data_IF_127077641550
#
_entry.id   IF_127077641550
#
_cell.length_a   1.000
_cell.length_b   1.000
_cell.length_c   1.000
_cell.angle_alpha   90.00
_cell.angle_beta   90.00
_cell.angle_gamma   90.00
#
_symmetry.space_group_name_H-M   'P 1'
#
loop_
_entity.id
_entity.type
_entity.pdbx_description
1 polymer ?
#
# COMPACT_ATOMS: atom_id res chain seq x y z
N UNK A 1 -5.12 -5.27 -0.20
CA UNK A 1 -6.16 -6.42 -0.91
C UNK A 1 -5.56 -7.59 0.03
N UNK A 2 -6.70 -8.40 0.21
CA UNK A 2 -6.41 -9.77 1.21
C UNK A 2 -5.78 -11.24 0.11
N UNK A 3 -4.79 -11.41 0.25
CA UNK A 3 -4.33 -12.76 -0.54
C UNK A 3 -4.33 -13.95 0.99
N UNK A 4 -4.16 -15.00 0.19
CA UNK A 4 -4.78 -16.72 1.00
C UNK A 4 -3.25 -17.40 0.50
N UNK A 5 -2.83 -17.76 1.39
CA UNK A 5 -1.70 -18.59 1.10
C UNK A 5 -2.48 -19.79 1.17
N UNK A 6 -2.18 -20.63 -0.04
CA UNK A 6 -2.55 -21.91 0.03
C UNK A 6 -1.36 -22.83 -0.74
N UNK A 7 -1.61 -24.24 -0.52
CA UNK A 7 -0.14 -25.13 -0.96
C UNK A 7 -0.87 -25.72 -1.74
N UNK A 8 -0.10 -26.06 -3.18
CA UNK A 8 -0.20 -27.07 -4.25
C UNK A 8 -0.09 -28.59 -3.71
N UNK A 9 -0.99 -29.59 -4.86
CA UNK A 9 -0.19 -30.95 -4.77
C UNK A 9 0.73 -31.03 -4.44
N UNK A 10 1.85 -30.12 -4.46
CA UNK A 10 3.24 -30.56 -4.59
C UNK A 10 4.01 -29.97 -3.27
N UNK A 11 3.26 -29.59 -2.55
CA UNK A 11 3.52 -28.82 -1.50
C UNK A 11 4.13 -27.68 -1.39
N UNK A 12 4.19 -27.14 -2.62
CA UNK A 12 4.72 -25.50 -3.11
C UNK A 12 3.45 -24.42 -2.68
N UNK A 13 4.25 -23.26 -2.14
CA UNK A 13 3.34 -22.36 -1.37
C UNK A 13 2.90 -21.24 -2.78
N UNK A 14 1.90 -20.62 -2.38
CA UNK A 14 1.16 -20.32 -3.43
C UNK A 14 0.24 -19.03 -2.77
N UNK A 15 -0.12 -18.18 -3.73
CA UNK A 15 -0.85 -17.04 -3.10
C UNK A 15 -2.12 -16.54 -3.91
N UNK A 16 -3.27 -17.34 -3.29
CA UNK A 16 -4.16 -17.07 -4.09
C UNK A 16 -4.93 -15.53 -3.72
N UNK A 17 -5.55 -14.76 -5.02
CA UNK A 17 -5.45 -13.51 -5.07
C UNK A 17 -6.90 -13.70 -5.78
N UNK A 18 -7.91 -13.52 -4.01
CA UNK A 18 -9.67 -14.03 -4.44
C UNK A 18 -9.93 -12.90 -5.08
N UNK A 19 -9.72 -11.32 -5.61
CA UNK A 19 -9.98 -10.37 -6.04
C UNK A 19 -10.02 -10.92 -7.90
N UNK A 20 -9.43 -11.43 -8.43
CA UNK A 20 -9.11 -12.04 -9.95
C UNK A 20 -9.17 -13.38 -10.21
N UNK A 21 -9.28 -14.56 -8.81
CA UNK A 21 -9.54 -15.73 -9.10
C UNK A 21 -8.32 -16.32 -9.29
N UNK A 22 -6.80 -16.14 -9.52
CA UNK A 22 -5.84 -16.35 -9.61
C UNK A 22 -4.93 -16.96 -8.39
N UNK A 23 -4.22 -17.81 -8.86
CA UNK A 23 -3.34 -18.16 -7.98
C UNK A 23 -1.75 -17.90 -8.48
N UNK A 24 -0.78 -17.39 -7.57
CA UNK A 24 0.42 -16.49 -7.74
C UNK A 24 1.59 -17.55 -7.40
N UNK A 25 2.42 -18.32 -8.18
CA UNK A 25 3.72 -18.28 -7.08
C UNK A 25 4.76 -16.96 -7.00
N UNK A 26 5.49 -17.58 -6.23
CA UNK A 26 6.29 -16.54 -5.55
C UNK A 26 6.86 -15.61 -7.03
N UNK A 27 7.55 -16.55 -7.72
CA UNK A 27 8.46 -16.08 -8.47
C UNK A 27 7.57 -14.95 -10.14
N UNK A 28 6.17 -15.84 -9.84
CA UNK A 28 5.40 -14.74 -10.89
C UNK A 28 5.16 -13.41 -10.07
N UNK A 29 5.19 -13.41 -8.68
CA UNK A 29 4.97 -11.60 -8.10
C UNK A 29 6.38 -10.98 -8.65
N UNK A 30 7.48 -11.59 -8.31
CA UNK A 30 8.56 -11.06 -8.90
C UNK A 30 9.00 -10.50 -10.35
N UNK A 31 8.28 -11.53 -10.79
CA UNK A 31 8.57 -11.24 -12.63
C UNK A 31 7.27 -10.04 -12.57
N UNK A 32 6.34 -9.20 -11.81
CA UNK A 32 5.30 -8.70 -12.31
C UNK A 32 6.10 -7.52 -11.45
N UNK A 33 7.26 -7.40 -10.78
CA UNK A 33 8.06 -6.97 -10.47
C UNK A 33 8.71 -5.69 -11.30
N UNK A 34 9.10 -6.87 -11.62
CA UNK A 34 10.65 -6.57 -12.55
C UNK A 34 9.77 -5.88 -14.00
N UNK A 35 8.75 -6.59 -14.58
CA UNK A 35 7.74 -6.02 -15.76
C UNK A 35 7.53 -4.52 -15.62
N UNK A 36 7.14 -3.91 -14.44
CA UNK A 36 6.88 -2.88 -14.00
C UNK A 36 7.89 -1.76 -14.38
N UNK A 37 9.01 -2.83 -13.85
CA UNK A 37 10.13 -1.93 -14.26
C UNK A 37 10.95 -1.03 -15.71
N UNK A 38 10.47 -2.31 -16.47
CA UNK A 38 10.89 -2.32 -18.14
C UNK A 38 9.47 -1.37 -18.92
N UNK A 39 8.01 -1.77 -18.40
CA UNK A 39 6.82 -0.90 -18.77
C UNK A 39 7.33 0.69 -18.62
N UNK A 40 7.78 0.77 -17.41
CA UNK A 40 8.08 2.47 -16.71
C UNK A 40 9.27 2.95 -17.08
N UNK A 41 10.11 1.99 -17.39
CA UNK A 41 11.54 2.48 -18.12
C UNK A 41 10.81 2.93 -19.57
N UNK A 42 10.79 2.14 -20.37
CA UNK A 42 10.10 2.36 -21.48
C UNK A 42 9.11 3.60 -22.13
N UNK A 43 7.92 3.89 -20.86
CA UNK A 43 7.31 4.78 -20.70
C UNK A 43 8.05 6.33 -20.25
N UNK A 44 8.67 6.41 -19.46
CA UNK A 44 10.08 7.23 -19.66
C UNK A 44 10.69 7.79 -20.68
N UNK A 45 11.59 6.98 -21.13
CA UNK A 45 12.18 6.81 -22.47
C UNK A 45 11.75 6.79 -23.41
N UNK A 46 10.13 6.93 -23.65
CA UNK A 46 9.29 7.37 -24.44
C UNK A 46 10.30 6.52 -25.54
N UNK A 47 10.38 5.49 -25.41
CA UNK A 47 11.10 4.39 -26.39
C UNK A 47 10.70 2.93 -26.22
N UNK A 48 11.25 1.77 -26.91
CA UNK A 48 10.53 0.40 -26.50
C UNK A 48 11.92 -0.04 -25.88
N UNK A 49 11.86 -0.16 -24.86
CA UNK A 49 13.11 -1.30 -23.85
C UNK A 49 12.18 -2.41 -23.70
N UNK A 50 13.24 -2.91 -25.04
CA UNK A 50 12.68 -4.51 -25.24
C UNK A 50 14.01 -5.21 -24.74
N UNK A 51 13.51 -5.99 -23.31
CA UNK A 51 14.64 -6.86 -22.20
C UNK A 51 14.81 -7.88 -23.09
N UNK A 52 16.05 -7.95 -24.10
CA UNK A 52 16.67 -9.03 -24.69
C UNK A 52 17.43 -9.73 -23.50
N UNK A 53 16.79 -10.65 -22.90
CA UNK A 53 17.27 -11.23 -21.69
C UNK A 53 17.98 -13.03 -22.18
N UNK A 54 19.50 -13.01 -21.96
CA UNK A 54 19.84 -14.58 -22.52
C UNK A 54 18.88 -15.55 -21.02
N UNK A 55 18.28 -16.00 -22.03
CA UNK A 55 18.31 -17.19 -21.29
C UNK A 55 16.90 -16.97 -20.50
N UNK A 56 16.29 -15.83 -19.86
CA UNK A 56 15.31 -15.54 -19.41
C UNK A 56 15.25 -15.91 -17.36
N UNK A 57 16.53 -15.82 -17.00
CA UNK A 57 17.26 -15.89 -15.53
C UNK A 57 17.53 -14.84 -14.78
N UNK A 58 16.93 -14.52 -13.64
CA UNK A 58 17.49 -13.10 -12.54
C UNK A 58 18.14 -13.90 -12.08
N UNK A 59 19.86 -13.95 -11.66
CA UNK A 59 19.84 -13.40 -10.09
C UNK A 59 20.80 -12.33 -9.37
N UNK A 60 20.39 -12.29 -8.12
CA UNK A 60 20.95 -11.26 -7.36
C UNK A 60 21.97 -11.89 -6.60
N UNK A 61 23.31 -10.81 -7.09
CA UNK A 61 24.33 -11.35 -6.63
C UNK A 61 24.73 -10.90 -5.02
N UNK A 62 24.22 -9.94 -4.81
CA UNK A 62 24.21 -9.16 -3.49
C UNK A 62 23.42 -8.54 -2.95
N UNK A 63 22.67 -8.58 -1.61
CA UNK A 63 22.02 -7.43 -1.12
C UNK A 63 22.12 -6.59 0.25
N UNK A 64 22.04 -5.39 0.40
CA UNK A 64 22.74 -4.77 1.30
C UNK A 64 21.87 -3.57 1.32
N UNK A 65 21.26 -3.04 3.20
CA UNK A 65 20.77 -2.24 2.99
C UNK A 65 20.54 -1.33 4.80
N UNK A 66 19.59 -0.52 5.09
CA UNK A 66 19.56 0.03 6.56
C UNK A 66 18.10 0.17 6.37
N UNK A 67 18.33 -1.09 7.53
CA UNK A 67 16.31 -0.56 7.80
C UNK A 67 15.46 0.25 8.64
N UNK A 68 16.51 1.19 9.23
CA UNK A 68 16.02 2.45 9.68
C UNK A 68 16.70 4.07 9.69
N UNK A 69 16.88 3.92 7.99
CA UNK A 69 17.16 4.96 7.18
C UNK A 69 16.16 5.04 5.83
N UNK A 70 15.22 6.03 6.03
CA UNK A 70 14.13 6.06 4.59
C UNK A 70 13.57 7.74 5.19
N UNK A 71 12.58 7.96 4.47
CA UNK A 71 12.39 9.47 4.02
C UNK A 71 11.68 10.02 5.11
N UNK A 72 11.11 9.46 6.33
CA UNK A 72 10.78 9.80 7.63
C UNK A 72 12.09 10.63 8.73
N UNK A 73 13.58 9.73 8.07
CA UNK A 73 14.58 10.75 8.50
C UNK A 73 14.56 12.00 8.29
N UNK A 74 14.77 12.03 6.80
CA UNK A 74 14.98 13.18 6.10
C UNK A 74 13.60 14.55 7.07
N UNK A 75 12.53 14.12 6.93
CA UNK A 75 11.53 14.86 7.39
C UNK A 75 11.90 15.30 9.24
N UNK A 76 12.31 14.07 9.83
CA UNK A 76 12.54 14.46 11.03
C UNK A 76 13.88 15.30 11.41
N UNK A 77 14.76 15.56 10.55
CA UNK A 77 15.44 16.62 10.45
C UNK A 77 15.49 17.61 10.32
N UNK A 78 14.17 18.28 9.48
CA UNK A 78 13.00 19.81 9.23
C UNK A 78 12.52 19.93 11.08
N UNK A 79 11.90 18.71 10.98
CA UNK A 79 10.94 18.63 12.15
C UNK A 79 11.83 19.52 13.63
N UNK A 80 12.75 19.11 13.39
CA UNK A 80 13.59 18.97 14.53
C UNK A 80 14.64 20.48 14.65
N UNK A 81 15.20 20.76 12.85
CA UNK A 81 15.54 22.12 12.60
C UNK A 81 14.33 23.09 13.19
N UNK A 82 12.85 22.79 12.75
CA UNK A 82 11.88 23.92 13.28
C UNK A 82 11.44 23.68 14.59
N UNK A 83 11.40 22.81 15.32
CA UNK A 83 11.43 22.61 16.75
C UNK A 83 12.60 23.42 17.34
N UNK A 84 13.56 23.39 17.02
CA UNK A 84 14.95 23.83 17.77
C UNK A 84 15.25 25.24 17.82
N UNK A 85 14.74 25.78 16.68
CA UNK A 85 14.48 27.29 16.10
C UNK A 85 13.77 27.84 16.79
N UNK A 86 12.12 27.24 17.18
CA UNK A 86 11.23 27.60 17.73
C UNK A 86 11.03 27.55 19.56
N UNK A 87 11.99 26.94 19.50
CA UNK A 87 12.10 26.42 21.27
C UNK A 87 13.53 27.73 21.99
N UNK A 88 14.27 27.68 20.68
CA UNK A 88 15.22 28.90 21.05
C UNK A 88 14.90 30.66 21.03
N UNK A 89 13.58 30.77 20.18
CA UNK A 89 13.11 31.86 20.04
C UNK A 89 11.85 32.03 21.05
N UNK A 90 11.38 31.15 21.10
CA UNK A 90 10.21 31.11 21.57
C UNK A 90 10.10 30.58 23.49
N UNK A 91 11.32 30.16 23.78
CA UNK A 91 11.19 29.24 24.86
C UNK A 91 10.29 27.62 25.00
N UNK A 92 9.75 27.45 23.80
CA UNK A 92 8.41 26.38 23.69
C UNK A 92 9.02 25.04 23.28
N UNK A 93 8.88 23.93 23.60
CA UNK A 93 9.12 22.68 22.93
C UNK A 93 8.12 22.09 22.44
N UNK A 94 8.14 22.26 21.01
CA UNK A 94 6.84 21.96 20.06
C UNK A 94 6.91 20.11 20.00
N UNK A 95 7.74 19.73 20.30
CA UNK A 95 8.19 18.06 20.07
C UNK A 95 7.16 17.14 21.16
N UNK A 96 6.55 17.87 22.26
CA UNK A 96 5.84 17.41 23.64
C UNK A 96 4.32 17.77 22.94
N UNK A 97 3.54 18.68 22.24
CA UNK A 97 2.93 18.55 22.11
C UNK A 97 2.49 18.00 20.76
N UNK A 98 1.58 17.14 20.92
CA UNK A 98 1.52 16.11 19.89
C UNK A 98 0.57 16.70 18.66
N UNK A 99 -0.20 17.96 18.66
CA UNK A 99 -1.29 18.44 17.72
C UNK A 99 -0.28 19.13 16.81
N UNK A 100 0.95 19.55 17.73
CA UNK A 100 1.67 20.61 16.73
C UNK A 100 2.76 19.53 16.22
N UNK A 101 3.42 18.98 16.34
CA UNK A 101 3.94 17.72 15.94
C UNK A 101 3.93 16.74 15.07
N UNK A 102 2.40 17.05 15.09
CA UNK A 102 1.72 16.18 13.38
C UNK A 102 1.75 17.73 12.57
N UNK A 103 1.78 18.58 12.87
CA UNK A 103 1.44 19.94 11.60
C UNK A 103 2.93 19.67 11.16
N UNK A 104 3.96 19.67 12.28
CA UNK A 104 5.11 20.15 11.92
C UNK A 104 6.07 19.00 11.07
N UNK A 105 5.45 17.71 10.99
CA UNK A 105 5.56 16.43 10.25
C UNK A 105 5.13 16.50 9.18
N UNK A 106 3.95 17.16 9.04
CA UNK A 106 3.15 17.50 7.60
C UNK A 106 3.72 18.05 6.79
N UNK A 107 3.81 19.33 7.14
CA UNK A 107 5.04 20.76 6.46
C UNK A 107 6.16 20.12 6.29
N UNK A 108 6.85 19.15 7.16
CA UNK A 108 8.68 19.25 6.98
C UNK A 108 8.27 18.01 5.43
N UNK A 109 7.35 17.30 5.68
CA UNK A 109 7.34 16.26 4.52
C UNK A 109 7.09 16.99 3.32
N UNK A 110 5.73 18.32 3.34
CA UNK A 110 5.31 18.93 1.92
C UNK A 110 7.13 19.67 1.75
N UNK A 111 7.52 20.29 2.61
CA UNK A 111 8.75 21.52 2.44
C UNK A 111 10.04 20.01 1.59
N UNK A 112 10.02 19.26 2.11
CA UNK A 112 11.49 18.23 1.17
C UNK A 112 10.82 17.55 0.16
N UNK A 113 9.52 17.33 -0.32
CA UNK A 113 9.42 17.26 -1.38
C UNK A 113 9.08 18.52 -2.45
N UNK A 114 9.04 19.70 -1.88
CA UNK A 114 8.65 20.71 -2.74
C UNK A 114 10.44 21.26 -2.88
N UNK A 115 11.41 20.43 -1.78
CA UNK A 115 12.54 21.47 -2.20
C UNK A 115 13.36 20.30 -3.02
N UNK A 116 13.02 19.43 -3.47
CA UNK A 116 13.10 18.12 -4.51
C UNK A 116 13.17 18.52 -5.86
N UNK A 117 11.65 19.69 -6.27
CA UNK A 117 11.95 20.49 -7.39
C UNK A 117 12.54 21.85 -7.45
N UNK A 118 12.13 22.50 -5.83
CA UNK A 118 12.33 24.10 -5.95
C UNK A 118 13.44 24.08 -5.36
N UNK A 119 14.48 25.18 -5.28
CA UNK A 119 15.90 25.52 -4.53
C UNK A 119 15.21 26.30 -3.23
N UNK A 120 14.04 26.67 -2.99
CA UNK A 120 13.32 27.25 -1.62
C UNK A 120 12.40 27.08 -1.45
N UNK A 121 11.73 26.83 -0.37
CA UNK A 121 10.25 26.50 0.29
C UNK A 121 9.97 27.43 1.38
N UNK A 122 9.19 28.17 1.48
CA UNK A 122 8.19 28.85 2.59
C UNK A 122 7.70 27.63 3.90
N UNK A 123 7.85 27.94 4.38
CA UNK A 123 7.19 27.30 6.04
C UNK A 123 6.33 27.90 6.73
N UNK A 124 4.78 28.06 6.44
CA UNK A 124 3.73 29.05 7.33
C UNK A 124 3.00 28.04 8.08
N UNK A 125 2.96 27.85 9.49
CA UNK A 125 2.30 27.06 10.27
C UNK A 125 1.55 28.10 11.38
N UNK A 126 0.41 29.06 10.71
CA UNK A 126 -0.02 29.81 11.71
C UNK A 126 -1.28 28.80 12.80
N UNK A 127 -0.54 29.53 14.17
CA UNK A 127 -1.39 28.86 15.28
C UNK A 127 -0.61 27.65 15.55
N UNK A 128 0.18 27.58 15.69
CA UNK A 128 1.32 26.54 16.09
C UNK A 128 0.55 25.90 17.78
N UNK A 129 1.20 27.07 18.35
CA UNK A 129 1.17 26.83 19.70
C UNK A 129 -0.05 27.95 19.90
N UNK A 130 -0.21 28.09 21.34
CA UNK A 130 -1.04 29.35 22.74
C UNK A 130 -0.12 29.08 23.36
N UNK A 131 0.87 30.74 24.30
CA UNK A 131 0.78 31.20 25.30
C UNK A 131 0.39 32.22 25.74
N UNK A 132 0.88 32.35 26.96
CA UNK A 132 -0.11 33.96 27.92
C UNK A 132 0.10 34.84 27.42
N UNK A 133 0.92 35.31 26.15
CA UNK A 133 1.27 36.40 24.85
C UNK A 133 0.57 36.37 23.93
N UNK A 134 -0.24 34.96 23.86
CA UNK A 134 -1.37 35.21 22.85
C UNK A 134 -0.76 33.84 21.32
N UNK A 135 -1.52 33.64 20.73
CA UNK A 135 -1.22 32.56 19.65
C UNK A 135 0.38 32.70 19.38
N UNK A 136 0.85 31.50 18.61
CA UNK A 136 2.55 31.33 18.50
C UNK A 136 2.21 31.22 16.64
N UNK A 137 3.32 31.21 15.81
CA UNK A 137 2.94 31.14 14.56
C UNK A 137 4.32 30.83 13.93
N UNK A 138 4.94 29.56 13.26
CA UNK A 138 6.21 29.24 12.55
C UNK A 138 5.83 30.15 11.13
N UNK A 139 6.91 31.17 10.83
CA UNK A 139 6.97 31.62 9.08
C UNK A 139 8.52 31.68 9.16
N UNK A 140 9.02 30.91 7.94
CA UNK A 140 10.53 30.70 7.78
C UNK A 140 10.61 29.93 6.43
N UNK A 141 11.71 30.37 5.96
CA UNK A 141 12.39 29.84 4.42
C UNK A 141 13.28 28.82 4.81
N UNK A 142 13.21 27.89 4.05
CA UNK A 142 14.16 27.05 4.21
C UNK A 142 14.61 26.57 2.63
N UNK A 143 15.77 27.10 2.35
CA UNK A 143 16.55 26.31 1.35
C UNK A 143 16.96 25.30 0.94
N UNK A 144 17.49 24.52 -0.12
CA UNK A 144 17.29 23.45 -0.52
C UNK A 144 19.05 22.89 -0.17
N UNK A 145 20.03 23.83 -0.12
CA UNK A 145 21.22 23.75 0.58
C UNK A 145 21.23 23.84 2.05
N UNK A 146 20.15 24.39 2.62
CA UNK A 146 20.43 24.02 4.23
C UNK A 146 19.50 22.86 4.35
N UNK A 147 18.68 22.41 3.57
CA UNK A 147 18.09 20.82 3.58
C UNK A 147 19.07 20.25 4.01
N UNK A 148 20.02 19.94 2.93
CA UNK A 148 20.92 19.27 2.33
C UNK A 148 22.01 19.13 3.41
N UNK A 149 22.46 20.41 4.03
CA UNK A 149 23.44 20.50 5.33
C UNK A 149 22.86 19.46 6.52
N UNK A 150 21.73 19.49 6.64
CA UNK A 150 20.95 19.35 8.03
C UNK A 150 20.61 17.28 7.90
N UNK A 151 20.49 17.20 6.75
CA UNK A 151 21.11 15.69 6.22
C UNK A 151 22.37 14.79 5.75
N UNK A 152 23.23 15.92 5.59
CA UNK A 152 24.60 15.47 4.82
C UNK A 152 25.01 14.21 5.94
N UNK A 153 24.66 14.09 7.34
CA UNK A 153 24.89 12.61 7.75
C UNK A 153 24.08 10.89 7.65
N UNK A 154 22.91 11.56 7.03
CA UNK A 154 22.13 10.41 6.59
C UNK A 154 22.12 10.12 4.87
N UNK A 155 22.89 11.66 4.36
CA UNK A 155 23.36 11.04 2.79
C UNK A 155 24.42 9.75 3.07
N UNK A 156 25.43 10.78 4.00
CA UNK A 156 26.58 9.49 4.28
C UNK A 156 26.79 8.25 4.57
N UNK A 157 24.90 7.48 5.16
CA UNK A 157 25.07 6.79 5.57
C UNK A 157 24.17 5.48 4.31
N UNK A 158 23.81 6.34 3.47
CA UNK A 158 23.60 5.76 2.05
C UNK A 158 24.50 4.97 1.24
N UNK A 159 25.90 5.39 1.63
CA UNK A 159 27.19 4.92 0.95
C UNK A 159 27.33 3.41 0.95
N UNK A 160 27.08 3.62 2.28
CA UNK A 160 27.62 2.10 3.04
C UNK A 160 27.09 0.91 2.69
N UNK A 161 25.65 0.31 2.24
CA UNK A 161 25.02 -0.70 1.91
C UNK A 161 25.44 -1.01 0.27
N UNK A 162 25.49 0.31 -0.13
CA UNK A 162 25.98 0.45 -1.79
C UNK A 162 27.34 -0.28 -2.23
N UNK A 163 28.31 0.18 -1.37
CA UNK A 163 29.62 -0.39 -1.19
C UNK A 163 30.05 -1.66 -0.72
N UNK A 164 28.86 -2.18 0.63
CA UNK A 164 28.88 -3.64 0.66
C UNK A 164 28.32 -4.58 -0.02
N UNK A 165 27.55 -4.59 -0.70
CA UNK A 165 26.80 -4.95 -1.77
C UNK A 165 27.78 -5.14 -3.17
N UNK A 166 28.43 -4.13 -3.45
CA UNK A 166 29.29 -4.57 -4.55
C UNK A 166 30.71 -5.37 -4.23
N UNK A 167 31.16 -4.95 -2.90
CA UNK A 167 32.40 -5.83 -2.19
C UNK A 167 31.95 -7.37 -1.97
N UNK A 168 30.66 -7.12 -1.25
CA UNK A 168 29.66 -8.79 -1.50
C UNK A 168 30.13 -9.57 -3.02
N UNK A 169 29.39 -8.52 -3.61
CA UNK A 169 29.23 -9.24 -5.08
C UNK A 169 30.85 -9.88 -5.64
N UNK A 170 31.91 -9.04 -5.30
CA UNK A 170 33.10 -9.21 -5.94
C UNK A 170 33.26 -7.87 -7.14
N UNK A 171 32.09 -7.04 -7.27
CA UNK A 171 32.49 -6.02 -7.69
C UNK A 171 32.69 -4.75 -7.86
N UNK A 172 33.34 -3.64 -8.93
CA UNK A 172 33.59 -2.17 -8.90
C UNK A 172 32.63 -1.95 -8.86
N UNK A 173 32.38 -0.12 -9.20
CA UNK A 173 31.36 0.39 -9.46
C UNK A 173 31.33 0.57 -11.11
N UNK A 174 32.70 0.28 -11.66
CA UNK A 174 32.92 0.21 -13.17
C UNK A 174 32.17 -1.20 -14.00
N UNK A 175 31.90 -1.78 -12.95
CA UNK A 175 31.49 -3.11 -13.50
C UNK A 175 29.54 -3.05 -13.23
N UNK A 176 29.16 -2.17 -12.87
CA UNK A 176 28.01 -1.60 -13.29
C UNK A 176 27.47 -1.51 -14.71
N UNK A 177 26.31 -1.78 -15.13
CA UNK A 177 25.62 -1.44 -16.63
C UNK A 177 24.67 -0.15 -16.24
N UNK A 178 23.24 -0.34 -15.66
CA UNK A 178 22.95 0.45 -14.92
C UNK A 178 22.88 0.66 -13.83
N UNK A 179 22.84 1.77 -13.10
CA UNK A 179 21.84 2.34 -11.85
C UNK A 179 20.49 2.86 -11.55
N UNK A 180 19.87 2.16 -11.39
CA UNK A 180 18.33 2.13 -11.02
C UNK A 180 17.64 2.67 -9.69
N UNK A 181 17.47 4.17 -9.56
CA UNK A 181 16.74 4.66 -8.23
C UNK A 181 15.74 4.34 -8.09
N UNK A 182 14.71 3.43 -6.93
CA UNK A 182 13.51 3.25 -6.75
C UNK A 182 13.22 3.92 -5.32
N UNK A 183 11.93 4.66 -5.29
CA UNK A 183 11.18 5.27 -4.24
C UNK A 183 11.33 6.36 -3.96
N UNK A 184 10.28 7.27 -3.15
CA UNK A 184 10.21 8.23 -3.62
C UNK A 184 11.63 9.29 -2.60
N UNK A 185 11.86 8.85 -1.65
CA UNK A 185 13.55 9.71 -1.06
C UNK A 185 14.30 9.86 -2.22
N UNK A 186 14.57 9.08 -3.58
CA UNK A 186 15.41 8.63 -4.51
C UNK A 186 15.58 10.31 -5.48
N UNK A 187 13.77 10.93 -5.15
CA UNK A 187 13.72 12.34 -5.83
C UNK A 187 14.83 13.64 -5.62
N UNK A 188 15.33 12.90 -4.36
CA UNK A 188 16.23 14.34 -3.64
C UNK A 188 17.18 14.57 -4.44
N UNK A 189 17.69 15.39 -5.09
CA UNK A 189 18.77 15.53 -5.83
C UNK A 189 19.87 15.57 -5.51
N UNK A 190 20.16 15.81 -3.98
CA UNK A 190 21.27 15.21 -3.27
C UNK A 190 21.69 13.76 -2.97
N UNK A 191 20.64 12.87 -2.73
CA UNK A 191 20.54 11.45 -3.16
C UNK A 191 20.70 11.08 -4.75
N UNK A 192 20.60 11.70 -5.54
CA UNK A 192 20.85 11.39 -7.40
C UNK A 192 22.33 11.85 -7.10
N UNK A 193 23.06 13.03 -6.92
CA UNK A 193 24.14 13.26 -6.95
C UNK A 193 25.01 12.43 -6.49
N UNK A 194 24.65 11.87 -4.95
CA UNK A 194 25.80 10.77 -4.73
C UNK A 194 25.95 9.97 -5.08
N UNK A 195 24.72 9.15 -5.78
CA UNK A 195 24.96 8.20 -6.87
C UNK A 195 25.58 8.13 -8.37
N UNK A 196 25.29 9.12 -8.82
CA UNK A 196 26.30 9.90 -9.68
C UNK A 196 27.95 10.08 -9.36
N UNK A 197 27.95 10.80 -7.84
CA UNK A 197 29.52 10.74 -8.08
C UNK A 197 30.30 9.07 -7.37
N UNK A 198 29.45 8.45 -6.90
CA UNK A 198 29.97 7.14 -6.33
C UNK A 198 30.15 6.08 -7.85
N UNK A 199 28.94 6.13 -8.56
CA UNK A 199 28.99 5.24 -9.48
C UNK A 199 29.97 5.34 -11.18
N UNK A 200 30.05 7.14 -11.20
CA UNK A 200 29.80 7.72 -12.10
C UNK A 200 28.81 7.86 -13.52
N UNK A 201 27.65 7.30 -13.04
CA UNK A 201 26.57 7.00 -14.11
C UNK A 201 25.48 7.61 -13.63
N UNK A 202 25.03 8.46 -15.13
CA UNK A 202 23.22 9.04 -14.79
C UNK A 202 22.21 7.55 -14.05
N UNK A 203 21.48 8.24 -13.25
CA UNK A 203 21.01 7.11 -12.44
C UNK A 203 19.19 7.33 -13.14
N UNK A 204 18.76 6.21 -13.38
CA UNK A 204 17.56 5.99 -13.81
C UNK A 204 16.16 6.02 -13.13
N UNK A 205 15.51 6.95 -12.53
CA UNK A 205 14.41 7.55 -11.81
C UNK A 205 13.15 7.36 -11.77
N UNK A 206 12.57 5.68 -11.20
CA UNK A 206 11.34 5.03 -11.37
C UNK A 206 10.29 5.31 -10.59
N UNK A 207 9.05 5.24 -10.51
CA UNK A 207 7.75 5.93 -9.75
C UNK A 207 7.24 4.72 -9.47
N UNK A 208 7.15 3.91 -8.58
CA UNK A 208 6.29 2.93 -8.04
C UNK A 208 5.56 1.83 -8.54
N UNK A 209 5.06 0.11 -7.96
CA UNK A 209 4.60 -0.30 -8.49
C UNK A 209 3.36 -0.04 -8.92
N UNK A 210 2.77 -1.25 -10.12
CA UNK A 210 1.33 -1.49 -10.00
C UNK A 210 2.07 -2.80 -11.40
N UNK A 211 0.73 -3.22 -11.67
CA UNK A 211 0.93 -4.82 -11.87
C UNK A 211 0.46 -4.96 -13.52
N UNK A 212 0.83 -5.87 -13.86
CA UNK A 212 0.59 -6.46 -15.16
C UNK A 212 1.26 -7.73 -15.26
N UNK A 213 0.73 -8.64 -16.08
CA UNK A 213 0.89 -10.40 -16.06
C UNK A 213 1.99 -10.27 -17.52
N UNK A 214 3.06 -11.58 -17.52
CA UNK A 214 3.71 -12.72 -18.38
C UNK A 214 4.29 -13.32 -17.75
N UNK A 215 4.49 -14.46 -18.89
CA UNK A 215 5.27 -15.98 -18.08
C UNK A 215 6.59 -15.80 -18.59
N UNK A 216 7.09 -16.50 -18.25
CA UNK A 216 8.66 -17.24 -18.39
C UNK A 216 9.82 -16.45 -17.73
N UNK A 217 10.28 -16.37 -16.42
CA UNK A 217 10.91 -15.54 -16.04
C UNK A 217 11.54 -16.63 -14.72
N UNK A 218 12.59 -16.73 -14.98
CA UNK A 218 12.93 -17.53 -13.07
C UNK A 218 14.03 -16.46 -12.58
N UNK A 219 14.02 -16.33 -10.95
CA UNK A 219 14.28 -14.88 -10.37
C UNK A 219 15.41 -16.33 -9.16
N UNK A 220 16.34 -16.14 -8.82
CA UNK A 220 17.57 -16.75 -7.75
C UNK A 220 17.24 -15.42 -7.16
N UNK A 221 16.99 -15.41 -5.99
CA UNK A 221 17.17 -14.71 -5.18
C UNK A 221 18.27 -14.84 -3.56
N UNK A 222 18.05 -14.14 -3.02
CA UNK A 222 19.64 -14.03 -1.87
C UNK A 222 19.21 -14.11 -0.53
N UNK A 223 19.86 -14.35 0.34
CA UNK A 223 19.49 -14.42 1.95
C UNK A 223 20.13 -13.12 2.50
N UNK A 224 19.62 -11.80 2.83
CA UNK A 224 20.66 -10.46 3.35
C UNK A 224 21.53 -10.99 4.52
N UNK A 225 21.35 -12.02 5.40
CA UNK A 225 22.16 -12.09 6.74
C UNK A 225 22.87 -13.47 7.01
N UNK A 226 23.81 -13.48 7.10
CA UNK A 226 24.04 -14.71 7.84
C UNK A 226 23.38 -15.14 8.84
N UNK A 227 23.00 -16.50 8.70
CA UNK A 227 22.64 -17.20 9.47
C UNK A 227 23.36 -18.31 10.27
N UNK A 228 23.30 -18.30 11.73
CA UNK A 228 23.89 -19.29 12.70
C UNK A 228 24.06 -19.50 14.20
N UNK A 229 24.64 -20.13 14.45
CA UNK A 229 24.23 -20.63 15.80
C UNK A 229 25.14 -20.26 16.82
N UNK A 230 24.78 -19.64 18.15
CA UNK A 230 26.13 -19.33 19.35
C UNK A 230 26.27 -20.67 19.64
N UNK A 231 27.73 -21.38 19.44
CA UNK A 231 28.60 -21.93 20.14
C UNK A 231 29.11 -21.41 21.68
N UNK A 232 29.70 -22.55 21.94
CA UNK A 232 30.47 -22.31 23.31
C UNK A 232 31.62 -21.36 23.30
N UNK A 233 31.42 -20.36 24.21
CA UNK A 233 32.22 -19.29 24.16
C UNK A 233 31.57 -17.82 23.66
N UNK A 234 30.19 -18.30 23.38
CA UNK A 234 29.56 -17.11 23.01
C UNK A 234 29.74 -16.36 21.59
N UNK A 235 29.96 -16.84 20.65
CA UNK A 235 30.74 -16.98 19.14
C UNK A 235 29.49 -17.42 18.32
N UNK A 236 29.52 -16.68 17.40
CA UNK A 236 28.09 -17.30 15.92
C UNK A 236 29.36 -17.80 15.58
N UNK A 237 28.35 -19.35 15.01
CA UNK A 237 29.35 -19.92 14.14
C UNK A 237 27.83 -19.87 13.08
N UNK A 238 28.53 -19.31 11.86
CA UNK A 238 27.48 -18.90 10.59
C UNK A 238 27.28 -20.72 9.72
N UNK A 239 26.32 -20.31 9.79
CA UNK A 239 25.41 -21.79 9.14
C UNK A 239 25.66 -21.83 7.44
N UNK A 240 24.47 -20.81 7.59
CA UNK A 240 24.36 -20.45 5.98
C UNK A 240 24.93 -19.11 5.83
N UNK A 241 25.58 -18.24 4.99
CA UNK A 241 26.54 -17.64 4.93
C UNK A 241 25.23 -16.02 3.97
N UNK A 242 25.35 -14.73 4.15
CA UNK A 242 24.82 -14.02 3.52
C UNK A 242 25.09 -13.89 2.21
N UNK A 243 24.10 -13.55 1.25
CA UNK A 243 24.59 -13.54 -0.04
C UNK A 243 23.85 -15.15 -0.63
N UNK A 244 23.55 -16.36 0.25
CA UNK A 244 23.41 -17.52 -0.25
C UNK A 244 22.21 -17.94 -1.23
N UNK A 245 22.04 -17.91 -2.15
CA UNK A 245 20.98 -18.62 -3.14
C UNK A 245 19.77 -18.71 -2.62
N UNK A 246 18.32 -18.76 -2.57
CA UNK A 246 17.21 -19.04 -2.06
C UNK A 246 16.59 -19.83 -3.67
N UNK A 247 15.80 -20.87 -2.79
CA UNK A 247 15.59 -21.85 -1.49
C UNK A 247 17.10 -22.27 -1.52
N UNK A 248 17.30 -22.59 -0.18
CA UNK A 248 18.51 -23.72 0.48
C UNK A 248 18.18 -24.45 1.51
N UNK A 249 19.22 -25.19 1.99
CA UNK A 249 19.02 -26.41 2.60
C UNK A 249 20.68 -26.26 3.02
N UNK A 250 20.85 -26.30 5.25
CA UNK A 250 21.87 -27.16 5.45
C UNK A 250 21.77 -27.73 6.35
N UNK A 251 22.59 -29.06 6.41
CA UNK A 251 22.64 -29.97 7.64
C UNK A 251 23.73 -29.92 8.58
N UNK A 252 23.97 -29.66 9.61
CA UNK A 252 25.11 -30.11 10.79
C UNK A 252 24.78 -30.58 11.91
N UNK A 253 25.85 -31.80 11.92
CA UNK A 253 25.69 -32.54 13.19
C UNK A 253 25.83 -31.83 14.77
N UNK A 254 25.10 -32.16 15.56
CA UNK A 254 26.11 -31.27 16.69
C UNK A 254 25.70 -32.49 17.90
N UNK A 255 26.54 -32.53 18.70
CA UNK A 255 26.71 -33.17 19.73
C UNK A 255 27.02 -32.56 21.18
N UNK A 256 26.08 -33.38 22.38
CA UNK A 256 26.67 -32.35 23.84
C UNK A 256 27.60 -32.40 23.97
N UNK A 257 27.84 -31.39 24.70
CA UNK A 257 29.53 -30.76 25.36
C UNK A 257 29.57 -30.76 26.36
N UNK A 258 28.55 -31.33 27.60
CA UNK A 258 28.72 -31.73 28.75
C UNK A 258 27.63 -32.37 29.56
N UNK A 259 27.66 -33.40 30.58
CA UNK A 259 26.95 -34.14 31.17
C UNK A 259 26.24 -33.39 32.17
N UNK A 260 24.59 -32.61 31.68
CA UNK A 260 23.93 -32.01 33.06
C UNK A 260 23.67 -30.78 32.96
N UNK A 261 23.58 -30.43 31.44
CA UNK A 261 23.28 -28.87 31.59
C UNK A 261 21.89 -29.12 30.97
N UNK A 262 21.23 -27.98 31.98
CA UNK A 262 19.73 -28.15 31.85
C UNK A 262 18.69 -27.12 30.96
N UNK A 263 19.29 -26.57 30.31
CA UNK A 263 18.78 -25.77 28.65
C UNK A 263 20.19 -25.05 27.80
N UNK A 264 19.74 -25.89 26.43
CA UNK A 264 19.39 -26.61 25.60
C UNK A 264 18.49 -28.17 26.25
N UNK A 265 17.75 -28.21 25.25
CA UNK A 265 16.30 -28.86 25.60
C UNK A 265 17.07 -30.83 24.91
N UNK A 266 17.84 -31.50 25.61
CA UNK A 266 18.25 -32.65 24.75
C UNK A 266 18.62 -33.41 26.11
N UNK A 267 17.40 -34.84 26.20
CA UNK A 267 17.75 -35.82 27.11
C UNK A 267 17.44 -37.03 26.78
N UNK A 268 18.54 -37.79 26.73
CA UNK A 268 18.34 -39.30 26.82
C UNK A 268 19.56 -39.98 27.14
N UNK A 269 20.25 -40.61 27.39
CA UNK A 269 21.34 -41.17 28.43
C UNK A 269 21.98 -42.46 27.52
N UNK A 270 22.94 -42.64 27.29
CA UNK A 270 23.79 -43.89 26.98
C UNK A 270 24.06 -44.50 25.84
N UNK A 271 25.67 -43.48 24.75
CA UNK A 271 25.62 -43.42 23.76
C UNK A 271 25.86 -42.31 23.39
N UNK A 272 26.55 -41.38 22.88
CA UNK A 272 26.66 -40.20 22.53
C UNK A 272 25.68 -39.74 21.33
N UNK A 273 24.38 -39.03 21.58
CA UNK A 273 23.76 -38.85 20.27
C UNK A 273 23.86 -38.23 19.81
N UNK A 274 23.74 -38.10 18.40
CA UNK A 274 23.92 -37.51 17.18
C UNK A 274 22.72 -37.02 16.63
N UNK A 275 22.72 -35.61 17.06
CA UNK A 275 21.67 -34.78 16.51
C UNK A 275 22.14 -34.08 14.96
N UNK A 276 20.78 -34.42 14.23
CA UNK A 276 21.20 -33.68 13.15
C UNK A 276 20.35 -32.78 12.58
N UNK A 277 20.71 -31.27 12.70
CA UNK A 277 19.73 -29.94 12.66
C UNK A 277 19.84 -29.53 11.11
N UNK A 278 19.03 -29.43 10.51
CA UNK A 278 18.51 -29.13 9.37
C UNK A 278 17.96 -27.56 9.76
N UNK A 279 18.66 -26.39 8.05
CA UNK A 279 17.97 -25.17 8.64
C UNK A 279 17.49 -25.15 6.82
N UNK A 280 16.39 -24.67 6.78
CA UNK A 280 15.79 -24.84 5.60
C UNK A 280 15.71 -23.14 5.39
N UNK A 281 16.08 -22.46 4.44
CA UNK A 281 15.59 -20.91 4.15
C UNK A 281 14.67 -21.36 2.88
N UNK A 282 13.21 -20.96 2.78
CA UNK A 282 12.66 -20.94 1.71
C UNK A 282 12.51 -20.19 0.85
N UNK A 283 11.38 -19.94 -0.38
CA UNK A 283 11.89 -19.14 -1.22
C UNK A 283 11.30 -17.65 -0.85
N UNK A 284 10.57 -17.55 0.16
CA UNK A 284 10.29 -16.14 0.87
C UNK A 284 11.29 -15.29 1.78
N UNK A 285 12.28 -16.32 2.33
CA UNK A 285 13.56 -16.42 3.03
C UNK A 285 13.22 -16.26 4.66
N UNK A 286 11.88 -17.21 4.42
CA UNK A 286 11.42 -17.72 5.96
C UNK A 286 12.39 -19.16 6.65
N UNK A 287 13.12 -18.72 7.61
CA UNK A 287 13.51 -20.20 8.28
C UNK A 287 12.84 -21.05 9.01
N UNK A 288 13.21 -22.20 8.70
CA UNK A 288 12.54 -23.40 9.17
C UNK A 288 13.41 -24.57 10.01
N UNK A 289 13.65 -24.92 10.87
CA UNK A 289 14.56 -26.00 11.37
C UNK A 289 14.17 -27.09 11.86
N UNK A 290 14.61 -28.22 11.61
CA UNK A 290 14.22 -29.21 11.91
C UNK A 290 15.27 -30.26 12.59
N UNK A 291 15.21 -30.77 13.53
CA UNK A 291 16.52 -31.71 14.33
C UNK A 291 15.98 -33.22 13.83
N UNK A 292 16.95 -34.05 14.09
CA UNK A 292 16.41 -35.50 13.49
C UNK A 292 17.54 -36.15 14.25
N UNK A 293 17.41 -37.37 15.64
CA UNK A 293 18.39 -38.42 15.92
C UNK A 293 19.07 -39.30 15.10
N UNK A 294 19.78 -39.48 14.73
CA UNK A 294 20.48 -40.05 13.72
C UNK A 294 20.89 -41.74 13.91
N UNK A 295 20.82 -42.21 15.48
CA UNK A 295 20.66 -42.96 15.82
C UNK A 295 19.17 -43.76 15.75
N UNK A 296 18.28 -43.00 16.14
CA UNK A 296 16.54 -43.66 16.03
C UNK A 296 15.90 -43.25 15.02
N UNK A 297 16.19 -42.10 14.33
CA UNK A 297 15.17 -41.48 13.03
C UNK A 297 14.28 -40.66 13.43
N UNK A 298 14.24 -40.28 15.06
CA UNK A 298 13.34 -39.64 15.59
C UNK A 298 13.17 -38.35 15.26
N UNK A 299 12.34 -37.13 15.13
CA UNK A 299 12.02 -36.14 14.21
C UNK A 299 12.48 -35.45 15.94
N UNK A 300 13.03 -34.48 16.89
CA UNK A 300 12.90 -33.96 18.03
C UNK A 300 12.26 -32.39 17.50
N UNK A 301 11.03 -31.91 18.30
CA UNK A 301 10.85 -30.49 18.20
C UNK A 301 11.96 -29.41 18.88
N UNK A 302 11.75 -28.40 18.41
CA UNK A 302 12.55 -27.35 18.51
C UNK A 302 12.03 -26.54 19.09
N UNK A 303 12.14 -25.99 20.18
CA UNK A 303 11.62 -24.83 21.20
C UNK A 303 12.78 -23.83 20.48
N UNK A 304 12.24 -22.72 19.41
CA UNK A 304 12.72 -22.03 19.33
C UNK A 304 12.56 -20.35 20.54
N UNK A 305 12.89 -20.54 21.45
CA UNK A 305 13.17 -18.90 22.21
C UNK A 305 13.46 -18.08 21.61
N UNK A 306 12.75 -16.87 22.22
CA UNK A 306 13.33 -15.53 21.89
C UNK A 306 12.85 -15.24 19.87
N UNK A 307 12.06 -15.69 19.44
CA UNK A 307 11.55 -15.40 18.12
C UNK A 307 10.56 -14.44 19.01
N UNK A 308 10.40 -13.68 17.87
CA UNK A 308 9.28 -12.40 17.23
C UNK A 308 7.97 -12.84 16.78
N UNK A 309 7.71 -14.05 16.94
CA UNK A 309 6.85 -14.48 15.89
C UNK A 309 5.24 -14.44 17.05
N UNK A 310 4.24 -14.27 16.41
CA UNK A 310 3.02 -14.59 16.74
C UNK A 310 2.72 -15.82 17.12
N UNK A 311 2.57 -15.95 18.14
CA UNK A 311 1.35 -17.43 18.50
C UNK A 311 0.37 -17.61 17.64
N UNK A 312 -0.18 -18.77 17.29
CA UNK A 312 -1.27 -19.01 16.29
C UNK A 312 -2.87 -18.46 16.88
N UNK A 313 -2.72 -18.65 18.13
CA UNK A 313 -4.21 -18.04 18.89
C UNK A 313 -4.04 -16.60 19.12
N UNK A 314 -2.81 -15.86 18.84
CA UNK A 314 -3.15 -13.59 18.73
C UNK A 314 -3.56 -14.09 17.33
N UNK A 315 -2.90 -14.80 16.45
CA UNK A 315 -3.05 -14.28 14.40
C UNK A 315 -4.74 -14.76 14.38
N UNK A 316 -5.48 -15.79 15.23
CA UNK A 316 -6.33 -15.93 15.27
C UNK A 316 -7.54 -14.96 15.77
N UNK A 317 -6.90 -14.15 16.70
CA UNK A 317 -7.68 -13.48 16.97
C UNK A 317 -7.51 -12.07 16.49
N UNK A 318 -6.16 -11.87 16.02
CA UNK A 318 -6.14 -10.61 15.04
C UNK A 318 -7.02 -10.40 13.30
N UNK A 319 -7.07 -11.99 13.11
CA UNK A 319 -8.06 -12.22 11.65
C UNK A 319 -9.57 -11.78 12.10
N UNK A 320 -9.69 -12.57 13.48
CA UNK A 320 -10.90 -11.98 13.78
C UNK A 320 -11.84 -10.61 14.49
N UNK A 321 -10.55 -9.58 14.62
CA UNK A 321 -10.61 -8.25 14.34
C UNK A 321 -10.37 -7.81 13.56
N UNK A 322 -9.57 -8.37 12.44
CA UNK A 322 -10.03 -7.42 10.84
C UNK A 322 -10.89 -7.69 10.42
N UNK A 323 -11.80 -8.97 10.43
CA UNK A 323 -13.43 -9.39 9.86
C UNK A 323 -13.99 -7.94 10.64
N UNK A 324 -13.82 -8.22 12.00
CA UNK A 324 -14.76 -7.29 12.69
C UNK A 324 -14.90 -5.58 12.38
N UNK A 325 -13.77 -5.09 12.35
CA UNK A 325 -13.68 -3.46 11.68
C UNK A 325 -13.80 -3.80 10.05
N UNK A 326 -13.57 -3.93 9.21
CA UNK A 326 -13.73 -4.66 8.25
C UNK A 326 -15.49 -4.69 7.71
N UNK A 327 -16.22 -5.18 8.49
CA UNK A 327 -17.55 -4.96 8.77
C UNK A 327 -18.24 -3.98 8.90
N UNK A 328 -17.45 -3.25 10.56
CA UNK A 328 -17.92 -1.66 10.74
C UNK A 328 -17.41 -0.53 9.93
N UNK A 329 -16.52 -0.37 9.37
CA UNK A 329 -15.98 -0.03 8.12
C UNK A 329 -17.21 0.13 6.77
N UNK A 330 -17.50 -1.24 6.32
CA UNK A 330 -18.48 -1.19 5.28
C UNK A 330 -19.63 -0.89 5.64
N UNK A 331 -20.33 -0.84 6.88
CA UNK A 331 -21.75 -0.19 7.67
C UNK A 331 -21.30 1.36 7.41
N UNK A 332 -20.55 1.84 7.93
CA UNK A 332 -20.03 3.22 7.96
C UNK A 332 -20.13 3.53 6.36
N UNK A 333 -19.48 2.85 6.23
CA UNK A 333 -19.22 3.29 4.38
C UNK A 333 -20.95 3.45 3.72
N UNK A 334 -21.55 2.83 3.84
CA UNK A 334 -22.96 2.21 3.34
C UNK A 334 -23.89 3.39 3.90
N UNK A 335 -23.96 3.95 5.40
CA UNK A 335 -23.90 4.67 6.37
C UNK A 335 -24.32 6.51 5.39
N UNK A 336 -22.73 6.65 4.86
CA UNK A 336 -22.42 7.69 3.90
C UNK A 336 -23.09 7.82 3.22
N UNK A 337 -23.00 6.64 2.14
CA UNK A 337 -23.37 6.19 0.60
C UNK A 337 -24.99 6.40 0.78
N UNK A 338 -25.62 6.16 1.38
CA UNK A 338 -27.30 6.38 1.54
C UNK A 338 -27.04 8.00 2.37
N UNK A 339 -26.48 8.43 2.90
CA UNK A 339 -26.55 9.72 3.47
C UNK A 339 -26.55 10.91 2.10
N UNK A 340 -25.50 10.19 1.10
CA UNK A 340 -25.19 11.56 0.11
C UNK A 340 -25.75 10.93 -1.27
N UNK A 341 -27.09 9.44 -1.33
CA UNK A 341 -28.00 9.45 -2.35
C UNK A 341 -29.18 10.16 -1.66
N UNK A 342 -29.51 10.34 -0.43
CA UNK A 342 -30.35 11.32 0.47
C UNK A 342 -30.29 12.91 0.25
N UNK A 343 -29.09 13.07 0.57
CA UNK A 343 -28.79 14.63 -0.28
C UNK A 343 -28.89 15.17 -2.09
N UNK A 344 -28.65 14.31 -2.67
CA UNK A 344 -28.83 14.12 -4.44
C UNK A 344 -30.35 13.90 -4.48
N UNK A 345 -31.20 13.28 -3.84
CA UNK A 345 -32.60 13.10 -4.22
C UNK A 345 -33.06 14.75 -3.77
N UNK A 346 -32.90 14.80 -2.61
CA UNK A 346 -33.81 16.14 -2.22
C UNK A 346 -32.95 17.24 -2.68
N UNK A 347 -31.48 17.23 -3.17
CA UNK A 347 -31.31 18.51 -4.20
C UNK A 347 -32.10 18.24 -5.21
N UNK A 348 -32.27 17.40 -5.89
CA UNK A 348 -33.42 17.01 -7.35
C UNK A 348 -34.78 17.47 -7.24
N UNK A 349 -35.18 17.09 -6.16
CA UNK A 349 -36.82 17.28 -6.00
C UNK A 349 -36.75 18.58 -5.43
N UNK A 350 -36.09 19.14 -4.34
CA UNK A 350 -36.57 20.54 -4.78
C UNK A 350 -36.32 21.57 -5.43
N UNK A 351 -35.58 21.06 -6.42
CA UNK A 351 -35.25 22.14 -7.82
C UNK A 351 -36.42 21.43 -8.97
N UNK A 352 -36.79 20.21 -8.66
CA UNK A 352 -37.84 19.71 -9.66
C UNK A 352 -39.19 20.34 -8.93
N UNK A 353 -39.26 20.82 -8.03
CA UNK A 353 -40.78 21.70 -6.89
C UNK A 353 -40.67 22.89 -7.78
N UNK A 354 -39.43 23.30 -7.64
CA UNK A 354 -39.09 25.04 -8.08
C UNK A 354 -39.52 25.69 -9.58
N UNK A 355 -39.02 24.41 -10.76
CA UNK A 355 -39.08 24.70 -11.81
C UNK A 355 -40.26 24.15 -12.38
N UNK A 356 -41.10 23.24 -11.47
CA UNK A 356 -42.64 23.77 -11.85
C UNK A 356 -43.53 24.06 -11.18
N UNK A 357 -42.92 25.19 -10.20
CA UNK A 357 -43.93 26.62 -9.58
C UNK A 357 -45.03 25.84 -9.85
N UNK A 358 -46.13 26.68 -10.53
CA UNK A 358 -47.77 26.36 -9.90
C UNK A 358 -48.40 25.28 -11.34
N UNK A 359 -47.54 24.86 -11.80
CA UNK A 359 -47.88 23.55 -12.72
C UNK A 359 -48.35 22.14 -11.63
N UNK A 360 -47.87 22.64 -10.07
CA UNK A 360 -48.11 21.45 -9.39
C UNK A 360 -49.34 21.56 -8.82
N UNK A 361 -50.18 20.49 -8.13
CA UNK A 361 -51.53 20.92 -7.51
C UNK A 361 -51.07 21.83 -6.01
N UNK A 362 -51.50 22.28 -5.34
CA UNK A 362 -51.09 22.62 -4.31
C UNK A 362 -51.29 21.59 -3.20
N UNK A 363 -52.33 20.55 -3.25
CA UNK A 363 -52.48 19.27 -2.01
C UNK A 363 -51.12 18.54 -2.20
N UNK A 364 -50.61 18.75 -3.70
CA UNK A 364 -49.48 17.44 -3.71
C UNK A 364 -48.04 18.37 -3.40
N UNK A 365 -48.06 19.69 -3.78
CA UNK A 365 -47.18 20.05 -3.08
C UNK A 365 -46.44 20.10 -1.87
N UNK A 366 -47.50 20.46 -1.19
CA UNK A 366 -47.68 20.24 0.42
C UNK A 366 -47.03 18.81 0.90
N UNK A 367 -47.85 17.73 0.65
CA UNK A 367 -47.49 16.44 0.47
C UNK A 367 -45.54 16.47 0.71
N UNK A 368 -45.27 16.71 -0.74
CA UNK A 368 -43.59 16.63 -1.11
C UNK A 368 -42.98 17.22 -0.66
N UNK A 369 -43.70 18.60 -0.13
CA UNK A 369 -43.12 19.31 0.79
C UNK A 369 -42.29 18.93 2.42
N UNK A 370 -43.53 18.66 3.01
CA UNK A 370 -43.69 17.63 3.82
C UNK A 370 -42.63 16.57 3.99
N UNK A 371 -42.47 15.89 2.93
CA UNK A 371 -41.77 15.19 2.84
C UNK A 371 -40.41 14.96 2.72
N UNK A 372 -39.89 16.28 1.75
CA UNK A 372 -38.39 16.82 1.73
C UNK A 372 -38.13 17.53 2.97
N UNK A 373 -39.12 17.75 4.25
CA UNK A 373 -38.66 18.10 5.26
C UNK A 373 -37.80 17.04 5.94
N UNK A 374 -39.11 16.23 6.47
CA UNK A 374 -38.90 14.88 6.82
C UNK A 374 -37.40 13.78 6.32
N UNK A 375 -37.01 13.99 5.16
CA UNK A 375 -35.61 13.49 4.70
C UNK A 375 -34.88 14.67 5.03
N UNK A 376 -34.70 15.76 5.34
CA UNK A 376 -34.15 16.46 5.83
C UNK A 376 -33.52 16.31 7.40
N UNK A 377 -34.72 16.32 8.50
CA UNK A 377 -34.39 16.10 9.93
C UNK A 377 -33.70 14.83 9.45
N UNK A 378 -33.90 13.84 8.70
CA UNK A 378 -33.32 12.47 8.70
C UNK A 378 -32.15 12.32 8.47
N UNK A 379 -31.58 12.96 7.54
CA UNK A 379 -29.86 13.24 7.37
C UNK A 379 -29.23 13.95 8.17
N UNK A 380 -29.90 14.95 8.99
CA UNK A 380 -29.17 15.69 9.73
C UNK A 380 -29.30 15.13 11.42
N UNK A 381 -30.15 13.97 11.59
CA UNK A 381 -29.74 13.11 12.70
C UNK A 381 -30.68 11.63 12.95
N UNK A 382 -30.78 11.40 12.02
CA UNK A 382 -31.20 10.27 11.87
C UNK A 382 -30.61 8.66 11.71
N UNK A 383 -30.97 7.64 11.74
CA UNK A 383 -30.53 6.21 11.57
C UNK A 383 -29.88 6.28 9.64
N UNK A 384 -29.48 5.20 9.58
CA UNK A 384 -29.17 4.73 7.86
C UNK A 384 -30.62 4.01 7.75
N UNK A 385 -31.40 3.39 8.69
CA UNK A 385 -32.79 3.19 8.28
C UNK A 385 -34.22 4.34 8.29
N UNK A 386 -33.82 5.11 9.01
CA UNK A 386 -34.61 6.47 8.85
C UNK A 386 -34.64 7.39 7.45
N UNK A 387 -33.21 7.01 7.25
CA UNK A 387 -32.87 8.06 6.41
C UNK A 387 -33.46 7.43 4.89
N UNK A 388 -33.16 5.92 4.73
CA UNK A 388 -33.65 5.03 3.57
C UNK A 388 -35.08 4.74 3.68
N UNK A 389 -35.78 4.95 4.30
CA UNK A 389 -37.19 5.06 4.89
C UNK A 389 -37.66 6.18 4.43
N UNK A 390 -37.54 6.96 4.87
CA UNK A 390 -37.52 8.78 4.56
C UNK A 390 -37.40 9.14 2.83
N UNK A 391 -36.62 8.26 2.48
CA UNK A 391 -35.95 8.89 0.98
C UNK A 391 -37.08 7.65 0.05
N UNK A 392 -37.07 6.74 1.13
CA UNK A 392 -38.58 5.58 0.25
C UNK A 392 -40.18 6.61 -0.09
N UNK A 393 -40.39 7.01 1.19
CA UNK A 393 -41.43 7.44 1.27
C UNK A 393 -41.27 9.02 0.32
N UNK A 394 -40.41 9.68 0.24
CA UNK A 394 -40.29 11.27 -0.62
C UNK A 394 -40.44 10.68 -2.14
N UNK A 395 -39.54 9.25 -2.66
CA UNK A 395 -39.43 8.94 -3.85
C UNK A 395 -41.12 8.41 -4.35
N UNK A 396 -41.30 7.90 -3.20
CA UNK A 396 -43.15 8.17 -3.75
C UNK A 396 -44.20 8.86 -3.91
N UNK A 397 -44.08 9.56 -3.55
CA UNK A 397 -45.04 11.16 -3.18
C UNK A 397 -44.28 11.88 -4.61
N UNK A 398 -42.95 11.39 -5.23
CA UNK A 398 -42.06 12.50 -6.48
C UNK A 398 -42.75 11.68 -7.79
N UNK A 399 -43.12 10.34 -7.39
CA UNK A 399 -43.77 9.26 -8.36
C UNK A 399 -45.27 9.89 -8.74
N UNK A 400 -46.08 10.43 -7.42
CA UNK A 400 -47.61 10.61 -7.58
C UNK A 400 -47.92 11.93 -8.11
N UNK A 401 -46.78 12.84 -7.96
CA UNK A 401 -46.39 13.71 -8.37
C UNK A 401 -46.75 14.37 -10.07
N UNK A 402 -45.32 13.09 -10.32
CA UNK A 402 -45.45 13.49 -12.00
C UNK A 402 -46.50 12.36 -12.62
N UNK A 403 -47.17 11.40 -12.10
CA UNK A 403 -48.42 11.23 -12.23
C UNK A 403 -49.24 12.25 -12.82
N UNK A 404 -49.59 12.86 -11.78
CA UNK A 404 -50.47 14.33 -11.26
C UNK A 404 -50.06 15.48 -12.56
N UNK A 405 -48.96 15.49 -12.65
CA UNK A 405 -48.59 16.56 -13.61
C UNK A 405 -48.97 16.28 -15.48
N UNK A 406 -49.04 14.55 -15.93
CA UNK A 406 -49.14 13.96 -16.81
C UNK A 406 -50.24 14.15 -17.09
N UNK A 407 -51.47 14.06 -15.87
CA UNK A 407 -52.76 13.22 -15.96
C UNK A 407 -53.99 14.86 -15.97
N UNK A 408 -53.65 15.74 -15.83
CA UNK A 408 -54.39 17.20 -16.43
C UNK A 408 -54.58 16.95 -17.68
N UNK A 409 -55.77 17.45 -18.10
CA UNK A 409 -56.03 17.33 -19.06
C UNK A 409 -56.19 19.08 -19.82
N UNK A 410 -55.50 19.27 -20.96
CA UNK A 410 -55.55 20.70 -21.60
C UNK A 410 -54.67 20.80 -22.18
N UNK A 411 -54.52 21.06 -23.66
CA UNK A 411 -55.02 21.44 -24.91
C UNK A 411 -54.69 20.85 -25.96
N UNK A 412 -56.07 20.35 -26.76
CA UNK A 412 -56.24 19.95 -27.86
C UNK A 412 -56.11 21.09 -29.16
N UNK A 413 -55.97 20.70 -30.31
CA UNK A 413 -55.91 21.03 -31.68
C UNK A 413 -54.67 21.87 -32.37
N UNK A 414 -53.51 21.30 -33.07
CA UNK A 414 -53.36 21.35 -34.91
C UNK A 414 -53.87 20.56 -35.29
N UNK A 415 -54.11 20.65 -36.88
CA UNK A 415 -55.42 19.94 -37.60
C UNK A 415 -54.70 18.62 -38.90
N UNK A 416 -55.39 17.63 -38.98
CA UNK A 416 -54.91 16.63 -39.67
C UNK A 416 -55.22 17.10 -40.96
N UNK A 417 -54.30 17.49 -42.00
CA UNK A 417 -54.11 17.61 -43.52
C UNK A 417 -53.28 16.43 -44.06
N UNK A 418 -53.66 15.67 -44.78
CA UNK A 418 -53.20 14.45 -45.93
C UNK A 418 -51.84 15.30 -46.57
N UNK A 419 -50.70 13.95 -46.92
CA UNK A 419 -50.81 13.26 -48.41
C UNK A 419 -49.11 12.45 -48.42
N UNK A 420 -49.67 11.46 -48.27
CA UNK A 420 -47.93 10.27 -49.07
C UNK A 420 -47.24 10.46 -48.95
N UNK A 421 -47.21 9.09 -48.89
CA UNK A 421 -45.73 8.03 -49.00
C UNK A 421 -45.06 8.15 -49.71
N UNK A 422 -44.36 6.95 -50.58
CA UNK A 422 -42.98 6.08 -49.90
C UNK A 422 -41.36 6.27 -49.96
N UNK A 423 -40.15 6.36 -49.62
CA UNK A 423 -39.83 5.38 -50.31
C UNK A 423 -38.42 6.05 -50.52
N UNK A 424 -37.32 5.23 -49.46
CA UNK A 424 -35.71 4.86 -49.74
C UNK A 424 -34.60 5.73 -50.47
N UNK A 425 -33.52 5.41 -49.92
CA UNK A 425 -31.76 5.73 -50.17
C UNK A 425 -31.24 7.13 -50.30
N UNK A 426 -30.28 7.47 -50.01
CA UNK A 426 -28.99 6.44 -49.10
C UNK A 426 -27.99 7.09 -48.91
N UNK A 427 -27.27 6.76 -47.96
CA UNK A 427 -25.91 6.81 -47.51
C UNK A 427 -24.98 7.91 -47.29
N UNK A 428 -24.02 8.44 -46.13
CA UNK A 428 -23.09 7.25 -45.37
C UNK A 428 -22.38 8.27 -44.42
N UNK A 429 -21.73 7.33 -43.37
CA UNK A 429 -20.55 7.82 -42.55
C UNK A 429 -21.16 7.37 -41.04
N UNK A 430 -20.88 6.51 -40.64
CA UNK A 430 -19.66 5.24 -39.60
C UNK A 430 -18.86 6.66 -39.54
N UNK A 431 -19.48 6.47 -37.57
CA UNK A 431 -18.31 5.73 -36.79
C UNK A 431 -18.95 4.95 -35.83
N UNK A 432 -19.04 3.90 -35.57
CA UNK A 432 -19.57 3.21 -33.92
C UNK A 432 -17.91 2.66 -33.54
N UNK A 433 -17.98 2.50 -32.06
CA UNK A 433 -18.54 1.87 -30.99
C UNK A 433 -17.17 1.85 -29.76
N UNK A 434 -17.16 1.92 -28.54
CA UNK A 434 -18.45 0.98 -27.97
C UNK A 434 -17.22 0.43 -26.42
N UNK A 435 -18.03 0.68 -25.24
CA UNK A 435 -17.46 0.63 -24.05
C UNK A 435 -18.42 0.15 -23.31
N UNK A 436 -18.45 -1.36 -23.50
CA UNK A 436 -19.23 -2.20 -23.19
C UNK A 436 -18.99 -2.26 -21.65
N UNK A 437 -20.06 -1.26 -20.46
CA UNK A 437 -19.86 -1.64 -18.99
C UNK A 437 -20.63 -2.46 -18.82
N UNK A 438 -20.23 -4.04 -18.75
CA UNK A 438 -21.05 -5.35 -17.93
C UNK A 438 -21.04 -5.02 -16.42
N UNK A 439 -22.31 -4.66 -16.26
CA UNK A 439 -22.46 -4.93 -14.72
C UNK A 439 -22.71 -6.10 -14.43
N UNK A 440 -21.92 -7.07 -13.27
CA UNK A 440 -22.42 -7.86 -12.84
C UNK A 440 -23.00 -8.05 -11.71
N UNK A 441 -24.70 -8.55 -11.08
CA UNK A 441 -25.16 -8.91 -10.71
C UNK A 441 -24.64 -10.41 -9.95
N UNK A 442 -24.17 -9.46 -9.00
CA UNK A 442 -23.91 -10.98 -7.60
C UNK A 442 -25.26 -11.60 -7.11
N UNK A 443 -25.63 -12.48 -6.95
CA UNK A 443 -26.73 -13.43 -6.22
C UNK A 443 -26.50 -13.94 -5.36
N UNK A 444 -25.88 -14.14 -4.16
CA UNK A 444 -25.55 -15.18 -2.58
C UNK A 444 -26.41 -15.89 -2.66
N UNK A 445 -25.98 -17.13 -3.40
CA UNK A 445 -27.28 -18.55 -2.82
C UNK A 445 -26.25 -19.54 -1.63
N UNK A 446 -26.90 -19.50 -0.92
CA UNK A 446 -26.25 -20.39 0.23
C UNK A 446 -27.01 -21.69 0.31
N UNK A 447 -26.10 -22.67 -0.51
CA UNK A 447 -25.91 -24.12 0.42
C UNK A 447 -24.66 -24.54 0.89
#
# INVERSE_FOLDING_TARGET
>A
VSYKVVWDENGNVKLEYPAIGKQFVADEISAHVLRKLVEDASKFLNDEVILEVGDGVFEVLSTSGDTHLGGDDFDKRIVDWLAQNFKRDEGIDLLKDKQALQRLSETAEKAKMELSSLTQTSISLPFITATADGPKHIDTTLTRVKFEELCSDLLDRLQRPVETALKDANLSFKDLDEVILVGGSTRIPAVQELVRKMTGKEPNVTAGVLAGEVSDIVLLDVTPLSLGLETLGGVMTKIIPKNTTLPTSKSEVFSTAADGQTSVEINVCQGVPQIEVKFDIDANGILSVTAIDKGTGKKQDITITGASTLPSDEVDKMVKEAEKFAKEDKEKRDAIDTKNQADSVLYQTEKQLKELGDKVPGPVKEKVEAKVKELKDAISGGSTQAIKDAMAALNQEVMQLGQSIYSQPGQPDDDPASATAPGSSRSTGKTADGDDVIEADFTDSKM
#
